data_IF_164536038377
#
_entry.id   IF_164536038377
#
_cell.length_a   1.000
_cell.length_b   1.000
_cell.length_c   1.000
_cell.angle_alpha   90.00
_cell.angle_beta   90.00
_cell.angle_gamma   90.00
#
_symmetry.space_group_name_H-M   'P 1'
#
loop_
_entity.id
_entity.type
_entity.pdbx_description
1 polymer ?
#
# COMPACT_ATOMS: atom_id res chain seq x y z
N UNK A 1 -45.29 -20.17 -16.73
CA UNK A 1 -44.11 -20.29 -16.95
C UNK A 1 -42.59 -19.49 -17.68
N UNK A 2 -42.13 -18.38 -16.61
CA UNK A 2 -41.06 -17.80 -16.79
C UNK A 2 -39.90 -17.45 -17.24
N UNK A 3 -39.97 -17.27 -18.08
CA UNK A 3 -38.21 -17.12 -19.01
C UNK A 3 -37.16 -16.54 -17.92
N UNK A 4 -36.32 -17.21 -17.20
CA UNK A 4 -35.23 -16.36 -16.64
C UNK A 4 -34.66 -16.10 -17.70
N UNK A 5 -34.58 -14.52 -17.25
CA UNK A 5 -33.50 -13.88 -17.79
C UNK A 5 -31.77 -14.17 -17.49
N UNK A 6 -31.67 -14.39 -18.73
CA UNK A 6 -30.02 -14.58 -18.91
C UNK A 6 -29.39 -13.31 -18.22
N UNK A 7 -28.76 -13.73 -17.02
CA UNK A 7 -27.64 -12.44 -16.93
C UNK A 7 -26.53 -12.25 -17.56
N UNK A 8 -26.63 -11.14 -17.79
CA UNK A 8 -25.25 -10.92 -19.42
C UNK A 8 -23.91 -10.89 -18.25
N UNK A 9 -23.30 -12.02 -18.47
CA UNK A 9 -21.89 -11.93 -18.01
C UNK A 9 -21.03 -10.91 -18.37
N UNK A 10 -20.92 -10.16 -17.07
CA UNK A 10 -20.13 -8.67 -17.85
C UNK A 10 -18.48 -9.16 -17.94
N UNK A 11 -17.76 -8.82 -19.09
CA UNK A 11 -16.32 -9.50 -19.33
C UNK A 11 -15.40 -8.67 -18.51
N UNK A 12 -14.30 -9.23 -17.79
CA UNK A 12 -13.72 -7.78 -16.75
C UNK A 12 -12.31 -8.25 -17.40
N UNK A 13 -11.70 -7.58 -18.28
CA UNK A 13 -10.09 -8.07 -18.99
C UNK A 13 -9.23 -8.27 -17.52
N UNK A 14 -9.02 -8.70 -16.67
CA UNK A 14 -8.45 -8.92 -15.65
C UNK A 14 -8.02 -10.58 -15.39
N UNK A 15 -6.63 -10.46 -14.84
CA UNK A 15 -6.59 -11.61 -14.47
C UNK A 15 -5.45 -11.74 -13.13
N UNK A 16 -5.59 -12.54 -12.47
CA UNK A 16 -5.05 -13.06 -11.06
C UNK A 16 -3.57 -12.73 -11.53
N UNK A 17 -2.46 -12.24 -10.49
CA UNK A 17 -1.26 -12.05 -10.93
C UNK A 17 -0.19 -13.26 -10.29
N UNK A 18 1.11 -14.24 -10.57
CA UNK A 18 0.71 -14.80 -9.83
C UNK A 18 1.91 -14.48 -8.39
N UNK A 19 1.85 -13.64 -8.32
CA UNK A 19 2.61 -12.91 -7.03
C UNK A 19 2.41 -11.60 -6.77
N UNK A 20 1.91 -11.32 -5.69
CA UNK A 20 2.38 -10.06 -5.17
C UNK A 20 3.20 -9.27 -4.84
N UNK A 21 4.73 -9.50 -4.29
CA UNK A 21 5.68 -9.20 -4.28
C UNK A 21 6.68 -9.59 -5.27
N UNK A 22 7.58 -8.44 -5.49
CA UNK A 22 8.85 -9.04 -6.42
C UNK A 22 9.65 -10.23 -5.93
N UNK A 23 10.97 -10.57 -6.32
CA UNK A 23 11.85 -11.74 -5.37
C UNK A 23 12.42 -10.66 -4.84
N UNK A 24 12.53 -9.21 -4.66
CA UNK A 24 13.19 -8.89 -3.65
C UNK A 24 12.19 -8.30 -2.43
N UNK A 25 11.45 -8.21 -2.63
CA UNK A 25 10.50 -7.28 -1.77
C UNK A 25 10.06 -8.93 -1.00
N UNK A 26 9.92 -10.34 -1.55
CA UNK A 26 10.38 -11.22 -1.09
C UNK A 26 10.96 -11.93 0.29
N UNK A 27 12.58 -11.39 -0.04
CA UNK A 27 13.04 -11.58 0.59
C UNK A 27 13.63 -10.68 1.78
N UNK A 28 13.09 -9.45 1.94
CA UNK A 28 12.58 -8.59 2.41
C UNK A 28 11.75 -8.67 3.77
N UNK A 29 10.58 -9.72 2.92
CA UNK A 29 9.35 -9.12 3.53
C UNK A 29 10.02 -10.34 4.86
N UNK A 30 10.47 -11.54 4.63
CA UNK A 30 10.90 -12.60 5.42
C UNK A 30 11.77 -12.20 6.21
N UNK A 31 12.75 -11.45 5.76
CA UNK A 31 13.54 -11.20 7.03
C UNK A 31 13.33 -10.04 7.92
N UNK A 32 11.89 -8.94 7.92
CA UNK A 32 11.53 -8.13 8.25
C UNK A 32 10.20 -8.59 8.92
N UNK A 33 9.36 -9.73 8.66
CA UNK A 33 8.47 -11.07 9.33
C UNK A 33 9.61 -11.37 11.05
N UNK A 34 11.13 -11.93 10.51
CA UNK A 34 11.86 -12.85 11.14
C UNK A 34 12.34 -11.19 12.34
N UNK A 35 12.87 -10.30 12.25
CA UNK A 35 12.82 -9.01 12.74
C UNK A 35 11.53 -8.93 13.72
N UNK A 36 10.58 -8.40 13.28
CA UNK A 36 9.19 -8.39 14.06
C UNK A 36 9.13 -8.92 14.85
N UNK A 37 9.42 -10.39 14.66
CA UNK A 37 8.84 -11.40 15.82
C UNK A 37 7.91 -11.81 16.27
N UNK A 38 7.26 -11.70 17.43
CA UNK A 38 5.73 -11.63 17.73
C UNK A 38 5.02 -9.86 18.67
N UNK A 39 6.27 -8.64 18.15
CA UNK A 39 5.98 -7.16 18.82
C UNK A 39 5.35 -6.66 17.55
N UNK A 40 5.32 -6.97 16.31
CA UNK A 40 4.81 -6.59 15.01
C UNK A 40 3.81 -7.32 14.28
N UNK A 41 2.96 -7.11 13.33
CA UNK A 41 2.22 -7.92 12.35
C UNK A 41 2.89 -6.67 11.10
N UNK A 42 3.42 -7.43 10.41
CA UNK A 42 3.78 -7.12 8.58
C UNK A 42 2.86 -7.05 7.76
N UNK A 43 2.54 -5.87 6.78
CA UNK A 43 1.19 -5.78 5.91
C UNK A 43 2.77 -5.05 4.79
N UNK A 44 2.49 -5.92 3.60
CA UNK A 44 2.81 -5.71 2.23
C UNK A 44 1.79 -4.89 1.57
N UNK A 45 2.69 -3.91 0.32
CA UNK A 45 1.85 -3.04 -0.40
C UNK A 45 0.48 -2.83 0.19
N UNK A 46 0.95 -1.79 1.40
CA UNK A 46 -0.60 -1.14 1.85
C UNK A 46 -0.91 -0.05 1.06
N UNK A 47 -2.00 0.61 0.72
CA UNK A 47 -2.32 1.41 -0.29
C UNK A 47 -2.42 2.98 0.88
N UNK A 48 -1.53 3.92 0.62
CA UNK A 48 -1.31 5.40 1.48
C UNK A 48 -2.79 5.59 1.98
N UNK A 49 -3.07 5.60 1.19
CA UNK A 49 -4.90 6.34 1.44
C UNK A 49 -5.23 5.39 2.49
N UNK A 50 -4.77 4.36 2.55
CA UNK A 50 -5.62 3.06 3.88
C UNK A 50 -4.81 3.92 4.98
N UNK A 51 -3.69 4.39 4.71
CA UNK A 51 -2.93 4.90 6.27
C UNK A 51 -3.53 6.12 6.63
N UNK A 52 -4.26 6.94 5.55
CA UNK A 52 -4.50 8.51 5.85
C UNK A 52 -5.53 8.58 6.30
N UNK A 53 -6.10 9.30 7.54
CA UNK A 53 -7.53 10.04 8.04
C UNK A 53 -7.70 11.59 7.30
N UNK A 54 -8.61 11.75 6.40
CA UNK A 54 -8.68 13.25 5.97
C UNK A 54 -9.45 13.86 6.81
N UNK A 55 -8.91 15.03 7.17
CA UNK A 55 -10.02 15.89 8.55
C UNK A 55 -10.59 16.38 8.04
N UNK A 56 -11.42 16.72 6.63
CA UNK A 56 -11.98 17.30 6.04
C UNK A 56 -13.26 15.99 5.17
N UNK A 57 -13.04 14.87 5.21
CA UNK A 57 -13.57 13.95 4.74
C UNK A 57 -13.28 13.82 2.84
N UNK A 58 -12.37 13.98 2.76
CA UNK A 58 -11.80 13.98 1.44
C UNK A 58 -12.78 14.94 0.08
N UNK A 59 -12.73 16.07 0.53
CA UNK A 59 -13.60 16.94 0.06
C UNK A 59 -12.78 17.53 -1.91
N UNK A 60 -11.89 17.85 -1.17
CA UNK A 60 -10.55 17.67 -2.34
C UNK A 60 -10.03 16.43 -3.34
N UNK A 61 -10.67 16.18 -3.98
CA UNK A 61 -10.55 15.12 -5.11
C UNK A 61 -9.72 14.81 -5.48
N UNK A 62 -8.25 15.98 -5.86
CA UNK A 62 -6.80 15.79 -6.01
C UNK A 62 -5.96 15.03 -4.58
N UNK A 63 -6.57 15.92 -3.39
CA UNK A 63 -5.85 15.36 -2.36
C UNK A 63 -6.23 13.77 -2.15
N UNK A 64 -7.15 13.28 -2.17
CA UNK A 64 -7.73 11.79 -2.86
C UNK A 64 -6.74 11.85 -3.88
N UNK A 65 -6.67 11.67 -4.99
CA UNK A 65 -5.78 10.97 -5.86
C UNK A 65 -4.40 10.87 -5.32
N UNK A 66 -3.71 12.14 -4.96
CA UNK A 66 -2.69 12.46 -4.62
C UNK A 66 -1.88 11.04 -3.77
N UNK A 67 -2.88 10.67 -2.91
CA UNK A 67 -2.38 8.97 -1.92
C UNK A 67 -2.85 7.82 -2.21
N UNK A 68 -4.12 7.81 -2.96
CA UNK A 68 -5.36 6.80 -3.45
C UNK A 68 -3.93 5.68 -4.59
N UNK A 69 -2.97 6.49 -5.46
CA UNK A 69 -2.57 6.05 -6.13
C UNK A 69 -1.31 5.38 -5.67
N UNK A 70 -1.20 5.59 -4.65
CA UNK A 70 0.24 5.36 -4.04
C UNK A 70 0.35 4.13 -2.77
N UNK A 71 1.19 3.48 -2.61
CA UNK A 71 1.66 2.27 -1.69
C UNK A 71 2.60 2.62 -0.85
N UNK A 72 3.06 1.97 0.26
CA UNK A 72 3.85 1.82 1.10
C UNK A 72 4.12 0.41 0.99
N UNK A 73 5.41 -0.28 0.51
CA UNK A 73 6.16 -1.14 0.65
C UNK A 73 5.72 -2.49 1.48
N UNK A 74 6.06 -1.72 2.73
CA UNK A 74 5.54 -2.56 4.05
C UNK A 74 5.10 -1.52 5.40
N UNK A 75 3.94 -2.22 6.14
CA UNK A 75 3.80 -1.24 7.31
C UNK A 75 3.53 -2.48 8.34
N UNK A 76 4.53 -2.22 9.88
CA UNK A 76 4.47 -2.45 10.96
C UNK A 76 3.38 -2.37 11.97
N UNK A 77 2.59 -2.91 12.32
CA UNK A 77 1.83 -2.72 12.98
C UNK A 77 1.03 -3.32 14.44
N UNK A 78 0.63 -2.95 15.87
CA UNK A 78 1.03 -3.50 16.47
C UNK A 78 -0.10 -4.64 16.58
N UNK A 79 0.38 -6.03 17.43
CA UNK A 79 -0.52 -7.29 16.62
C UNK A 79 -2.24 -7.16 17.46
N UNK A 80 -1.79 -6.07 18.36
CA UNK A 80 -3.86 -6.53 19.02
C UNK A 80 -4.65 -5.46 17.92
N UNK A 81 -4.31 -4.61 17.98
CA UNK A 81 -5.24 -3.11 17.67
C UNK A 81 -4.81 -3.00 15.81
N UNK A 82 -3.94 -3.56 15.35
CA UNK A 82 -3.58 -3.28 13.74
C UNK A 82 -3.03 -1.65 13.91
N UNK A 83 -2.88 -0.83 14.92
CA UNK A 83 -2.37 0.51 14.40
C UNK A 83 -1.01 0.35 14.02
N UNK A 84 -1.32 1.08 12.62
CA UNK A 84 0.38 1.55 12.17
C UNK A 84 1.25 2.00 12.91
N UNK A 85 2.43 1.67 13.09
CA UNK A 85 3.54 2.26 13.97
C UNK A 85 4.84 2.29 13.34
N UNK A 86 5.34 1.98 11.64
CA UNK A 86 6.31 2.10 11.34
C UNK A 86 6.08 1.68 9.32
N UNK A 87 6.55 2.71 8.71
CA UNK A 87 6.47 2.47 7.40
C UNK A 87 7.55 1.82 6.99
N UNK A 88 8.03 1.37 6.23
CA UNK A 88 9.21 0.48 5.44
C UNK A 88 9.50 0.35 4.15
N UNK A 89 10.33 0.96 3.14
CA UNK A 89 10.03 1.34 1.61
C UNK A 89 11.41 0.53 1.42
N UNK A 90 11.32 0.19 0.02
CA UNK A 90 12.49 -0.94 -0.34
C UNK A 90 13.03 0.09 -1.45
N UNK A 91 14.35 0.71 -1.43
CA UNK A 91 15.09 1.45 -2.87
C UNK A 91 15.93 -0.14 -3.31
N UNK A 92 15.13 -0.03 -4.53
CA UNK A 92 15.08 -0.36 -5.81
C UNK A 92 16.31 0.07 -6.89
N UNK A 93 17.16 -0.34 -6.79
CA UNK A 93 18.22 0.39 -7.83
C UNK A 93 18.07 1.39 -8.73
N UNK A 94 16.78 1.54 -9.61
CA UNK A 94 16.02 2.29 -10.30
C UNK A 94 15.97 3.49 -9.81
N UNK A 95 16.61 4.06 -8.06
CA UNK A 95 16.66 5.08 -8.30
C UNK A 95 17.02 6.57 -8.81
N UNK A 96 17.79 5.98 -10.10
CA UNK A 96 18.53 7.50 -10.54
C UNK A 96 17.68 8.29 -11.31
N UNK A 97 16.58 8.53 -11.49
CA UNK A 97 15.92 9.51 -12.32
C UNK A 97 14.97 10.40 -11.11
N UNK A 98 15.57 11.87 -11.46
CA UNK A 98 15.11 12.96 -10.49
C UNK A 98 13.17 12.90 -10.08
N UNK A 99 12.42 12.25 -10.95
CA UNK A 99 11.06 12.37 -10.69
C UNK A 99 10.77 11.32 -9.80
N UNK A 100 11.89 10.14 -9.85
CA UNK A 100 11.32 8.79 -9.31
C UNK A 100 11.79 10.20 -7.16
N UNK A 101 12.98 10.12 -7.13
CA UNK A 101 13.34 10.92 -6.02
C UNK A 101 12.13 12.31 -5.12
N UNK A 102 11.46 12.81 -6.54
CA UNK A 102 10.74 14.00 -6.28
C UNK A 102 9.16 13.12 -4.88
N UNK A 103 9.06 12.06 -6.20
CA UNK A 103 7.85 11.43 -5.69
C UNK A 103 8.04 10.25 -3.81
N UNK A 104 9.43 10.03 -3.44
CA UNK A 104 9.35 9.41 -2.41
C UNK A 104 9.53 10.36 -1.49
N UNK A 105 10.39 11.67 -1.76
CA UNK A 105 10.55 12.66 -0.70
C UNK A 105 9.03 13.33 0.04
N UNK A 106 7.99 13.14 -1.13
CA UNK A 106 6.63 13.63 -1.09
C UNK A 106 5.84 12.15 -0.20
N UNK A 107 6.20 11.16 -0.59
CA UNK A 107 5.77 9.95 0.35
C UNK A 107 6.37 10.17 1.98
N UNK A 108 7.48 10.49 1.80
CA UNK A 108 8.25 10.25 3.22
C UNK A 108 7.34 11.41 3.72
N UNK A 109 7.40 12.76 3.20
CA UNK A 109 6.32 13.83 3.81
C UNK A 109 5.20 13.53 4.60
N UNK A 110 4.43 12.96 3.63
CA UNK A 110 3.24 12.18 3.89
C UNK A 110 3.09 11.78 5.27
N UNK A 111 4.04 10.74 5.04
CA UNK A 111 4.31 9.86 6.45
C UNK A 111 4.47 10.24 7.56
N UNK A 112 5.38 11.29 7.50
CA UNK A 112 5.85 11.73 8.76
C UNK A 112 5.02 12.69 9.33
N UNK A 113 4.35 13.41 8.65
CA UNK A 113 3.13 14.07 8.87
C UNK A 113 1.87 12.94 9.85
N UNK A 114 1.56 12.06 9.48
CA UNK A 114 1.21 10.72 10.01
C UNK A 114 2.24 10.22 11.42
N UNK A 115 3.01 10.68 11.40
CA UNK A 115 3.80 9.92 12.54
C UNK A 115 4.54 8.59 12.34
N UNK A 116 4.26 8.30 10.82
CA UNK A 116 5.09 7.04 11.00
C UNK A 116 6.39 6.83 9.54
#
# INVERSE_FOLDING_TARGET
>A
MALAKSEDLKFYPYKLIGSLLTPAEKGFFRALQTAAGKRYVVFPKVRLLDLCRDLDGWTETAAFNHVSQKHVDFVLCEPETFRPVLAAELDDRSHLRARTRARDRDKDAVLRTMGL
#
